data_IF_038768888508
#
_entry.id   IF_038768888508
#
_cell.length_a   1.000
_cell.length_b   1.000
_cell.length_c   1.000
_cell.angle_alpha   90.00
_cell.angle_beta   90.00
_cell.angle_gamma   90.00
#
_symmetry.space_group_name_H-M   'P 1'
#
loop_
_entity.id
_entity.type
_entity.pdbx_description
1 polymer ?
#
# COMPACT_ATOMS: atom_id res chain seq x y z
N UNK A 1 3.98 2.64 1.76
CA UNK A 1 3.32 3.05 3.37
C UNK A 1 2.31 2.31 3.88
N UNK A 2 2.64 1.40 4.71
CA UNK A 2 1.94 0.60 5.49
C UNK A 2 1.96 0.38 6.51
N UNK A 3 0.37 0.99 7.43
CA UNK A 3 -0.09 0.51 8.72
C UNK A 3 -0.51 -0.59 8.77
N UNK A 4 -0.36 -1.20 9.89
CA UNK A 4 -0.85 -2.56 10.54
C UNK A 4 -1.74 -2.30 11.46
N UNK A 5 -3.49 -2.69 11.80
CA UNK A 5 -3.95 -2.50 13.11
C UNK A 5 -4.42 -3.30 13.57
N UNK A 6 -4.15 -3.47 15.10
CA UNK A 6 -4.55 -4.54 15.92
C UNK A 6 -5.80 -4.21 16.80
N UNK A 7 -6.66 -3.42 16.25
CA UNK A 7 -7.26 -2.55 17.35
C UNK A 7 -8.62 -4.25 18.01
N UNK A 8 -8.44 -4.71 19.11
CA UNK A 8 -9.06 -4.93 19.92
C UNK A 8 -10.35 -6.50 19.79
N UNK A 9 -9.86 -6.68 18.45
CA UNK A 9 -11.08 -7.79 17.41
C UNK A 9 -10.45 -8.30 17.04
N UNK A 10 -10.31 -9.55 17.07
CA UNK A 10 -9.85 -10.69 16.58
C UNK A 10 -9.69 -10.80 15.03
N UNK A 11 -9.29 -9.80 14.50
CA UNK A 11 -9.03 -9.42 12.98
C UNK A 11 -7.83 -8.51 12.82
N UNK A 12 -7.24 -8.78 12.09
CA UNK A 12 -5.90 -7.72 11.51
C UNK A 12 -5.95 -6.96 10.31
N UNK A 13 -5.97 -6.00 9.96
CA UNK A 13 -5.69 -5.08 8.56
C UNK A 13 -4.80 -4.26 8.45
N UNK A 14 -4.54 -4.19 7.00
CA UNK A 14 -3.85 -3.45 6.72
C UNK A 14 -4.28 -2.10 5.49
N UNK A 15 -3.83 -1.44 6.33
CA UNK A 15 -3.91 -0.10 5.16
C UNK A 15 -2.83 0.81 4.64
N UNK A 16 -2.91 0.58 3.34
CA UNK A 16 -1.87 1.84 2.80
C UNK A 16 -2.25 2.49 2.05
N UNK A 17 -2.57 3.94 2.72
CA UNK A 17 -2.99 5.41 1.76
C UNK A 17 -1.44 5.68 1.11
N UNK A 18 -1.44 6.53 0.02
CA UNK A 18 -0.58 7.31 -0.86
C UNK A 18 -1.04 9.20 -0.45
N UNK A 19 0.34 9.22 0.25
CA UNK A 19 0.24 11.38 0.71
C UNK A 19 1.32 12.08 0.35
N UNK A 20 0.45 13.04 -0.81
CA UNK A 20 1.62 13.69 -1.54
C UNK A 20 2.47 14.70 0.14
N UNK A 21 3.37 15.37 -0.75
CA UNK A 21 4.06 16.35 0.12
C UNK A 21 3.14 17.50 0.57
N UNK A 22 2.14 17.65 0.00
CA UNK A 22 1.28 18.40 0.86
C UNK A 22 0.30 18.14 1.87
N UNK A 23 0.59 17.04 1.87
CA UNK A 23 -0.73 16.21 2.91
C UNK A 23 -2.11 15.78 2.10
N UNK A 24 -2.29 15.58 1.13
CA UNK A 24 -3.29 14.98 0.13
C UNK A 24 -3.37 13.96 0.51
N UNK A 25 -4.13 12.97 0.82
CA UNK A 25 -4.50 11.84 0.57
C UNK A 25 -5.10 11.23 -0.87
N UNK A 26 -4.04 10.69 -1.57
CA UNK A 26 -4.52 10.31 -3.07
C UNK A 26 -5.34 9.16 -2.69
N UNK A 27 -5.63 9.14 -4.02
CA UNK A 27 -7.07 7.51 -4.42
C UNK A 27 -6.32 6.90 -5.33
N UNK A 28 -6.94 5.43 -5.41
CA UNK A 28 -7.28 4.89 -4.51
C UNK A 28 -6.29 4.24 -3.51
N UNK A 29 -6.56 4.50 -2.32
CA UNK A 29 -6.03 3.51 -0.70
C UNK A 29 -5.91 2.08 -1.21
N UNK A 30 -4.95 1.38 -0.81
CA UNK A 30 -5.00 -0.04 -0.34
C UNK A 30 -5.44 -0.44 0.98
N UNK A 31 -6.34 -1.36 0.59
CA UNK A 31 -6.69 -2.13 2.14
C UNK A 31 -6.54 -3.69 2.30
N UNK A 32 -5.54 -4.38 3.03
CA UNK A 32 -5.63 -6.00 3.04
C UNK A 32 -6.54 -6.03 4.22
N UNK A 33 -7.57 -6.77 4.21
CA UNK A 33 -8.62 -7.49 5.31
C UNK A 33 -7.89 -8.76 5.72
N UNK A 34 -8.09 -9.18 6.70
CA UNK A 34 -7.92 -10.55 7.51
C UNK A 34 -9.32 -11.85 6.72
N UNK A 35 -8.93 -12.96 6.02
CA UNK A 35 -9.84 -13.50 5.56
C UNK A 35 -9.54 -15.16 5.89
N UNK A 36 -9.76 -15.89 6.82
CA UNK A 36 -9.00 -17.52 7.06
C UNK A 36 -8.67 -17.82 6.10
N UNK A 37 -9.28 -17.81 4.54
CA UNK A 37 -8.93 -18.75 3.54
C UNK A 37 -7.94 -17.60 3.07
N UNK A 38 -7.93 -16.46 3.14
CA UNK A 38 -6.99 -15.77 2.62
C UNK A 38 -7.11 -14.63 1.25
N UNK A 39 -8.74 -15.23 0.64
CA UNK A 39 -9.17 -14.80 -0.22
C UNK A 39 -11.20 -14.54 0.17
N UNK A 40 -11.83 -13.91 -0.43
CA UNK A 40 -13.08 -13.39 -0.39
C UNK A 40 -13.91 -14.37 -0.69
N UNK A 41 -15.01 -14.56 -0.28
CA UNK A 41 -16.12 -15.61 -0.46
C UNK A 41 -16.48 -15.47 -1.71
N UNK A 42 -17.01 -15.90 -2.58
CA UNK A 42 -17.27 -15.56 -4.33
C UNK A 42 -18.37 -13.91 -3.79
N UNK A 43 -19.66 -14.43 -2.95
CA UNK A 43 -20.32 -13.34 -2.90
C UNK A 43 -19.89 -11.79 -2.13
N UNK A 44 -18.85 -11.95 -1.42
CA UNK A 44 -17.74 -11.18 -0.93
C UNK A 44 -17.26 -10.63 -2.30
N UNK A 45 -16.05 -11.05 -3.03
CA UNK A 45 -15.48 -10.99 -3.79
C UNK A 45 -16.72 -10.05 -4.98
N UNK A 46 -17.65 -10.41 -5.65
CA UNK A 46 -18.61 -9.59 -6.05
C UNK A 46 -18.94 -8.48 -5.69
N UNK A 47 -18.99 -8.09 -4.16
CA UNK A 47 -19.15 -7.23 -3.64
C UNK A 47 -18.20 -6.27 -3.34
N UNK A 48 -17.24 -7.01 -3.32
CA UNK A 48 -16.00 -5.99 -2.81
C UNK A 48 -15.22 -5.27 -4.42
N UNK A 49 -16.10 -6.25 -5.73
CA UNK A 49 -15.72 -5.32 -7.03
C UNK A 49 -16.80 -4.04 -7.25
N UNK A 50 -17.91 -3.89 -6.29
CA UNK A 50 -18.31 -2.95 -6.27
C UNK A 50 -17.75 -1.90 -5.18
N UNK A 51 -17.15 -2.29 -4.18
CA UNK A 51 -16.35 -1.50 -3.40
C UNK A 51 -14.70 -1.01 -4.21
N UNK A 52 -14.02 -1.71 -4.90
CA UNK A 52 -13.10 -1.31 -5.97
C UNK A 52 -13.71 -0.54 -6.57
N UNK A 53 -13.36 1.04 -5.91
CA UNK A 53 -13.72 2.66 -6.02
C UNK A 53 -12.33 2.87 -6.60
N UNK A 54 -12.46 4.11 -6.95
CA UNK A 54 -11.75 5.27 -6.79
C UNK A 54 -11.17 5.83 -5.38
N UNK A 55 -11.72 5.65 -4.77
CA UNK A 55 -11.32 5.75 -3.14
C UNK A 55 -10.41 4.67 -2.87
N UNK A 56 -11.07 2.84 -3.18
CA UNK A 56 -9.72 2.05 -2.17
C UNK A 56 -9.55 0.48 -2.96
N UNK A 57 -8.84 0.70 -3.40
CA UNK A 57 -8.53 -1.17 -3.73
C UNK A 57 -8.53 -1.51 -2.21
N UNK A 58 -9.23 -3.02 -2.20
CA UNK A 58 -9.46 -4.09 -1.30
C UNK A 58 -8.88 -5.27 -2.10
N UNK A 59 -8.44 -5.93 -0.92
CA UNK A 59 -8.13 -7.33 -1.41
C UNK A 59 -8.01 -7.80 0.38
N UNK A 60 -7.85 -9.44 0.02
CA UNK A 60 -7.63 -9.84 1.30
C UNK A 60 -6.40 -10.91 1.84
N UNK A 61 -5.82 -11.27 2.94
CA UNK A 61 -4.59 -12.72 3.50
C UNK A 61 -5.11 -13.18 4.57
N UNK A 62 -4.41 -14.01 4.71
CA UNK A 62 -4.66 -14.81 6.20
C UNK A 62 -4.38 -14.52 7.14
N UNK A 63 -3.46 -13.65 7.38
CA UNK A 63 -3.14 -12.26 8.26
C UNK A 63 -3.29 -10.97 8.96
N UNK A 64 -4.10 -10.46 7.20
CA UNK A 64 -4.61 -8.99 7.02
C UNK A 64 -3.13 -7.84 6.97
N UNK A 65 -2.11 -8.89 6.42
CA UNK A 65 -0.58 -8.79 6.26
C UNK A 65 -0.66 -8.44 4.56
N UNK A 66 -0.01 -7.29 3.73
CA UNK A 66 0.41 -7.61 2.48
C UNK A 66 1.21 -7.95 2.60
N UNK A 67 0.94 -9.19 1.07
CA UNK A 67 1.69 -10.15 0.63
C UNK A 67 2.67 -8.99 -0.47
N UNK A 68 4.11 -9.18 -1.05
CA UNK A 68 4.94 -9.07 -2.00
C UNK A 68 4.08 -8.72 -2.95
N UNK A 69 3.36 -9.72 -3.45
CA UNK A 69 2.26 -9.21 -4.68
C UNK A 69 1.66 -8.66 -4.73
N UNK A 70 0.94 -8.36 -3.82
CA UNK A 70 -0.21 -7.69 -3.67
C UNK A 70 0.47 -6.28 -4.06
N UNK A 71 1.57 -5.60 -3.09
CA UNK A 71 2.56 -4.59 -3.19
C UNK A 71 2.76 -4.35 -4.47
N UNK A 72 3.80 -5.09 -4.96
CA UNK A 72 3.37 -4.92 -6.39
C UNK A 72 2.40 -4.49 -7.75
N UNK A 73 2.03 -5.39 -7.61
CA UNK A 73 0.71 -6.02 -8.62
C UNK A 73 -0.66 -4.49 -8.27
N UNK A 74 -1.14 -5.07 -6.88
CA UNK A 74 -2.57 -4.22 -6.85
C UNK A 74 -1.65 -3.03 -6.12
N UNK A 75 -0.90 -2.54 -5.35
CA UNK A 75 -1.06 -1.42 -4.58
C UNK A 75 0.00 -0.67 -5.90
N UNK A 76 1.27 -1.15 -6.06
CA UNK A 76 2.19 0.04 -6.44
C UNK A 76 1.62 -0.26 -8.00
N UNK A 77 1.50 -0.95 -8.87
CA UNK A 77 1.34 -0.79 -10.56
C UNK A 77 0.04 -0.68 -10.63
N UNK A 78 -1.24 -0.64 -9.77
CA UNK A 78 -2.46 -0.84 -10.59
C UNK A 78 -2.94 0.53 -9.63
N UNK A 79 -2.54 0.59 -8.29
CA UNK A 79 -2.86 1.91 -7.20
C UNK A 79 -2.34 3.26 -7.39
N UNK A 80 -0.96 3.31 -7.63
CA UNK A 80 0.56 4.19 -6.49
C UNK A 80 0.50 4.72 -8.53
N UNK A 81 0.96 3.91 -9.53
CA UNK A 81 1.51 4.89 -10.07
C UNK A 81 0.82 5.13 -11.08
N UNK A 82 -0.26 5.34 -11.80
CA UNK A 82 -1.31 5.95 -12.16
C UNK A 82 -1.57 7.24 -11.15
N UNK A 83 -1.54 7.29 -10.49
CA UNK A 83 -1.88 8.56 -9.27
C UNK A 83 -0.54 9.14 -8.70
N UNK A 84 0.48 9.15 -9.56
CA UNK A 84 1.89 9.62 -8.92
C UNK A 84 2.18 10.61 -10.21
N UNK A 85 2.66 11.75 -9.99
CA UNK A 85 3.49 12.26 -11.07
C UNK A 85 4.43 11.70 -11.51
N UNK A 86 5.21 11.83 -12.65
CA UNK A 86 6.29 11.10 -13.66
C UNK A 86 7.80 11.83 -12.99
N UNK A 87 7.52 12.77 -12.57
CA UNK A 87 8.62 13.31 -11.42
C UNK A 87 8.38 13.64 -9.92
N UNK A 88 8.21 12.81 -9.40
CA UNK A 88 8.19 12.27 -7.56
C UNK A 88 9.08 11.49 -7.25
N UNK A 89 9.04 11.86 -5.87
CA UNK A 89 10.18 10.55 -4.90
C UNK A 89 9.14 10.40 -3.96
N UNK A 90 9.20 8.84 -4.06
CA UNK A 90 8.45 7.76 -2.63
C UNK A 90 9.34 7.81 -1.68
N UNK A 91 8.92 7.92 -0.77
CA UNK A 91 9.12 7.47 0.73
C UNK A 91 8.40 6.13 1.20
N UNK A 92 9.29 5.23 1.17
CA UNK A 92 8.34 4.08 2.14
C UNK A 92 9.15 3.64 3.20
N UNK A 93 8.80 2.88 4.22
CA UNK A 93 9.25 2.21 5.15
C UNK A 93 9.59 1.14 5.39
N UNK A 94 10.73 0.70 5.95
CA UNK A 94 11.87 -0.43 5.68
C UNK A 94 11.19 -2.18 6.04
N UNK A 95 10.03 -2.39 5.59
CA UNK A 95 8.90 -3.83 5.15
C UNK A 95 9.78 -4.44 4.23
N UNK A 96 10.01 -5.41 3.93
CA UNK A 96 11.05 -6.55 3.42
C UNK A 96 10.38 -6.19 1.82
N UNK A 97 9.27 -6.20 1.26
CA UNK A 97 8.37 -5.65 0.44
C UNK A 97 8.62 -4.47 -0.33
N UNK A 98 9.08 -3.43 0.31
CA UNK A 98 9.23 -2.47 0.40
C UNK A 98 11.06 -1.77 -0.30
N UNK A 99 11.60 -3.15 0.15
CA UNK A 99 13.18 -2.88 0.22
C UNK A 99 13.55 -3.58 -1.10
N UNK A 100 13.04 -3.94 -1.88
CA UNK A 100 13.13 -4.92 -3.07
C UNK A 100 12.91 -3.11 -4.11
N UNK A 101 13.59 -2.50 -4.12
CA UNK A 101 13.71 -1.54 -5.10
C UNK A 101 13.43 -2.28 -6.73
N UNK A 102 14.50 -3.51 -6.99
CA UNK A 102 14.52 -3.76 -7.83
C UNK A 102 13.72 -4.36 -8.64
N UNK A 103 12.92 -4.92 -7.80
CA UNK A 103 11.38 -5.47 -8.37
C UNK A 103 10.61 -4.35 -8.65
N UNK A 104 10.16 -3.58 -8.12
CA UNK A 104 9.97 -1.75 -8.38
C UNK A 104 10.03 -1.52 -9.63
N UNK A 105 11.56 -1.61 -9.55
CA UNK A 105 12.21 -0.87 -10.68
C UNK A 105 11.80 -1.42 -12.34
N UNK A 106 11.75 -2.73 -12.20
CA UNK A 106 11.51 -3.52 -13.10
C UNK A 106 10.27 -3.93 -13.97
N UNK A 107 9.35 -3.38 -12.89
CA UNK A 107 7.96 -3.15 -13.23
C UNK A 107 7.81 -1.86 -13.48
N UNK A 108 8.27 -0.75 -13.71
CA UNK A 108 8.10 0.89 -13.61
C UNK A 108 8.04 0.66 -14.82
N UNK A 109 6.94 1.31 -15.38
CA UNK A 109 7.10 1.63 -17.13
C UNK A 109 8.16 2.80 -17.40
N UNK A 110 8.66 3.40 -18.25
CA UNK A 110 9.42 4.16 -18.83
C UNK A 110 9.42 5.54 -18.79
N UNK A 111 8.19 5.30 -18.52
CA UNK A 111 7.80 7.21 -18.61
C UNK A 111 7.85 7.76 -16.95
N UNK A 112 7.92 6.94 -16.29
CA UNK A 112 8.31 7.49 -14.95
C UNK A 112 9.45 7.32 -14.69
N UNK A 113 10.36 7.50 -15.69
CA UNK A 113 11.92 7.47 -15.54
C UNK A 113 12.84 8.59 -14.24
N UNK A 114 11.92 9.22 -13.88
CA UNK A 114 12.23 10.44 -12.51
C UNK A 114 11.42 10.16 -11.47
N UNK A 115 11.13 9.07 -11.50
CA UNK A 115 10.46 8.64 -10.42
C UNK A 115 11.53 8.06 -9.17
N UNK A 116 11.94 8.33 -8.38
CA UNK A 116 12.84 8.24 -7.28
C UNK A 116 12.30 7.40 -6.14
N UNK A 117 12.23 6.11 -5.86
CA UNK A 117 12.04 5.29 -4.84
C UNK A 117 13.30 5.72 -3.90
N UNK A 118 12.77 5.65 -2.86
CA UNK A 118 13.64 5.68 -1.10
C UNK A 118 12.85 5.32 -0.27
N UNK A 119 14.11 4.11 1.02
CA UNK A 119 13.59 3.56 1.94
C UNK A 119 13.69 4.38 2.90
N UNK A 120 13.07 4.49 3.79
CA UNK A 120 13.40 5.24 5.44
C UNK A 120 13.84 4.19 5.88
N UNK A 121 15.31 4.73 6.54
CA UNK A 121 16.04 3.32 7.33
C UNK A 121 15.17 2.59 8.91
N UNK A 122 15.86 0.97 9.06
CA UNK A 122 14.80 0.41 10.09
C UNK A 122 15.07 1.31 11.68
N UNK A 123 14.15 1.72 11.90
CA UNK A 123 14.16 1.59 13.72
C UNK A 123 13.81 3.58 13.21
N UNK A 124 13.58 4.14 12.15
CA UNK A 124 13.41 5.54 11.78
C UNK A 124 12.27 5.97 12.30
N UNK A 125 10.98 4.52 11.56
CA UNK A 125 9.56 4.78 11.38
C UNK A 125 9.20 5.94 12.17
N UNK A 126 8.76 5.75 13.30
CA UNK A 126 8.45 6.70 14.54
C UNK A 126 8.74 7.91 14.38
N UNK A 127 9.79 8.05 13.46
CA UNK A 127 10.02 9.80 13.89
C UNK A 127 10.31 10.32 12.61
N UNK A 128 10.27 9.65 10.84
CA UNK A 128 9.65 10.29 9.79
C UNK A 128 8.64 9.94 8.98
N UNK A 129 8.19 8.72 9.45
CA UNK A 129 7.43 8.03 8.82
C UNK A 129 5.33 9.23 9.35
N UNK A 130 5.49 9.53 8.00
CA UNK A 130 4.06 10.45 8.26
C UNK A 130 3.15 9.97 9.15
N UNK A 131 2.72 8.83 8.34
CA UNK A 131 1.43 8.04 9.41
C UNK A 131 1.83 7.88 10.91
N UNK A 132 2.28 6.98 11.08
CA UNK A 132 3.22 6.88 13.00
C UNK A 132 3.37 8.29 13.68
N UNK A 133 3.72 9.22 12.38
CA UNK A 133 3.88 10.71 13.38
C UNK A 133 2.37 11.37 13.45
N UNK A 134 2.02 12.08 12.04
CA UNK A 134 0.58 12.69 12.70
C UNK A 134 -0.84 11.90 12.42
N UNK A 135 -0.58 10.89 11.45
CA UNK A 135 -2.17 10.40 11.12
C UNK A 135 -3.02 9.32 12.04
N UNK A 136 -1.93 8.59 12.69
CA UNK A 136 -2.47 7.83 13.64
C UNK A 136 -1.84 7.74 15.01
#
# INVERSE_FOLDING_TARGET
MALYSMSGCTHSYTYMPIISANGEVKKPGFLCLQEPTGEFGPIVTERMKEVLTDELRVDASNTGKMSKDMFLNEFYSNGFLPNVSLNSIVLLDSFPAHKDTDSMKAITPQEYKHLKIRVIPPGTTGMIQLCDVFYF
#
